data_IF_369790206590
#
_entry.id   IF_369790206590
#
_cell.length_a   1.000
_cell.length_b   1.000
_cell.length_c   1.000
_cell.angle_alpha   90.00
_cell.angle_beta   90.00
_cell.angle_gamma   90.00
#
_symmetry.space_group_name_H-M   'P 1'
#
loop_
_entity.id
_entity.type
_entity.pdbx_description
1 polymer ?
#
# COMPACT_ATOMS: atom_id res chain seq x y z
N UNK A 1 9.82 18.74 16.92
CA UNK A 1 9.96 17.20 17.20
C UNK A 1 8.35 17.17 17.25
N UNK A 2 7.89 17.06 15.34
CA UNK A 2 6.52 17.49 15.30
C UNK A 2 5.64 15.73 15.20
N UNK A 3 4.39 15.80 15.36
CA UNK A 3 3.67 14.45 16.03
C UNK A 3 3.32 13.91 14.29
N UNK A 4 4.08 12.95 14.36
CA UNK A 4 3.48 11.80 13.27
C UNK A 4 1.83 11.23 13.22
N UNK A 5 1.14 12.42 13.14
CA UNK A 5 -0.20 12.61 13.44
C UNK A 5 -1.41 13.05 12.74
N UNK A 6 -0.76 14.16 11.94
CA UNK A 6 -1.34 15.15 11.00
C UNK A 6 -1.34 15.08 9.47
N UNK A 7 -2.15 13.58 9.08
CA UNK A 7 -2.25 13.57 7.62
C UNK A 7 -1.51 12.81 6.57
N UNK A 8 -1.71 11.41 6.89
CA UNK A 8 -2.05 10.41 5.58
C UNK A 8 -3.45 11.08 4.71
N UNK A 9 -3.48 11.53 3.84
CA UNK A 9 -3.78 11.83 2.72
C UNK A 9 -3.73 11.70 1.74
N UNK A 10 -4.94 10.25 1.77
CA UNK A 10 -4.73 8.67 1.23
C UNK A 10 -5.62 8.98 0.05
N UNK A 11 -6.57 9.78 0.52
CA UNK A 11 -8.31 9.89 -0.27
C UNK A 11 -8.49 10.40 -1.63
N UNK A 12 -7.81 11.13 -1.74
CA UNK A 12 -8.41 12.21 -3.34
C UNK A 12 -7.14 12.42 -4.37
N UNK A 13 -7.16 11.49 -5.04
CA UNK A 13 -6.24 12.33 -5.85
C UNK A 13 -4.84 11.51 -6.36
N UNK A 14 -4.70 11.05 -6.22
CA UNK A 14 -3.23 10.05 -5.87
C UNK A 14 -3.43 9.12 -7.75
N UNK A 15 -2.95 9.27 -8.75
CA UNK A 15 -2.65 9.38 -10.46
C UNK A 15 -1.72 8.35 -10.51
N UNK A 16 -1.84 7.25 -9.35
CA UNK A 16 -1.02 6.07 -9.47
C UNK A 16 -1.38 5.26 -10.72
N UNK A 17 -0.41 5.46 -11.76
CA UNK A 17 -0.17 4.14 -12.87
C UNK A 17 0.57 3.19 -12.22
N UNK A 18 0.17 1.73 -12.65
CA UNK A 18 0.33 0.75 -12.11
C UNK A 18 2.11 0.66 -11.49
N UNK A 19 1.90 0.46 -10.06
CA UNK A 19 3.10 0.48 -9.71
C UNK A 19 3.17 -0.46 -8.37
N UNK A 20 4.73 -0.32 -7.77
CA UNK A 20 5.06 -0.79 -6.77
C UNK A 20 4.57 -0.28 -5.21
N UNK A 21 3.45 -0.91 -5.10
CA UNK A 21 2.93 -0.25 -3.39
C UNK A 21 3.61 -0.72 -2.68
N UNK A 22 4.82 -0.05 -1.43
CA UNK A 22 5.71 -1.16 -0.80
C UNK A 22 4.85 -0.58 0.79
N UNK A 23 4.26 -1.31 1.04
CA UNK A 23 2.93 -1.05 1.79
C UNK A 23 2.70 -0.60 3.12
N UNK A 24 4.11 -1.07 4.33
CA UNK A 24 3.75 -0.76 5.25
C UNK A 24 5.30 -0.14 5.90
N UNK A 25 5.66 0.98 5.94
CA UNK A 25 6.41 1.73 6.59
C UNK A 25 5.29 1.07 7.90
N UNK A 26 7.04 1.03 8.96
CA UNK A 26 6.23 0.28 9.85
C UNK A 26 6.75 0.88 11.59
N UNK A 27 5.85 0.79 12.43
CA UNK A 27 6.31 1.26 13.86
C UNK A 27 7.01 0.02 14.67
N UNK A 28 7.64 -1.16 13.92
CA UNK A 28 8.34 -2.62 14.15
C UNK A 28 10.19 -1.52 14.24
N UNK A 29 10.26 -1.65 15.84
CA UNK A 29 11.60 -1.03 15.99
C UNK A 29 12.99 -2.25 15.01
N UNK A 30 13.80 -1.25 14.07
CA UNK A 30 14.47 -1.85 13.20
C UNK A 30 14.50 -2.49 11.89
N UNK A 31 12.49 -2.34 11.53
CA UNK A 31 12.11 -2.89 10.51
C UNK A 31 11.44 -1.27 9.81
N UNK A 32 12.45 -1.17 8.80
CA UNK A 32 11.18 0.19 7.66
C UNK A 32 10.33 -0.43 7.61
N UNK A 33 9.98 -2.08 6.23
CA UNK A 33 8.98 -2.15 5.61
C UNK A 33 9.17 -3.89 5.86
N UNK A 34 7.76 -3.94 6.20
CA UNK A 34 7.31 -5.53 6.63
C UNK A 34 6.62 -6.34 4.96
N UNK A 35 5.95 -5.27 4.20
CA UNK A 35 5.00 -5.75 2.81
C UNK A 35 5.53 -5.20 1.74
N UNK A 36 5.20 -5.76 0.52
CA UNK A 36 5.55 -5.30 -0.91
C UNK A 36 4.58 -5.94 -1.16
N UNK A 37 3.66 -5.17 -2.57
CA UNK A 37 3.12 -5.54 -3.04
C UNK A 37 2.61 -4.37 -4.46
N UNK A 38 1.91 -4.97 -5.27
CA UNK A 38 1.19 -3.78 -6.62
C UNK A 38 0.29 -3.08 -6.47
N UNK A 39 0.39 -1.76 -6.41
CA UNK A 39 -0.85 -0.90 -7.01
C UNK A 39 -1.48 -1.38 -8.16
N UNK A 40 -2.91 -2.10 -8.06
CA UNK A 40 -3.51 -2.38 -8.90
C UNK A 40 -5.29 -1.64 -9.39
N UNK A 41 -5.30 -1.20 -10.47
CA UNK A 41 -6.52 -0.27 -10.81
C UNK A 41 -7.31 -1.50 -11.59
N UNK A 42 -8.68 -1.95 -11.32
CA UNK A 42 -9.42 -2.63 -11.54
C UNK A 42 -9.98 -2.01 -12.72
N UNK A 43 -11.13 -3.08 -13.34
CA UNK A 43 -12.01 -2.36 -14.49
C UNK A 43 -13.21 -1.05 -14.13
N UNK A 44 -13.19 -1.22 -12.47
CA UNK A 44 -14.39 0.01 -11.92
C UNK A 44 -13.40 0.99 -12.14
N UNK A 45 -11.53 0.98 -12.39
CA UNK A 45 -11.18 2.02 -12.15
C UNK A 45 -10.79 2.36 -10.14
N UNK A 46 -11.41 1.02 -9.66
CA UNK A 46 -10.53 1.53 -8.25
C UNK A 46 -9.64 1.45 -7.71
N UNK A 47 -8.17 1.46 -7.14
CA UNK A 47 -7.01 1.28 -7.00
C UNK A 47 -7.27 0.21 -5.39
N UNK A 48 -6.85 -0.78 -6.23
CA UNK A 48 -6.42 -2.49 -5.13
C UNK A 48 -5.02 -2.85 -5.06
N UNK A 49 -5.30 -3.67 -4.16
CA UNK A 49 -3.62 -4.05 -3.51
C UNK A 49 -3.84 -5.54 -4.48
N UNK A 50 -2.81 -6.01 -5.67
CA UNK A 50 -2.39 -7.21 -6.08
C UNK A 50 -1.25 -7.59 -4.90
N UNK A 51 -1.09 -8.74 -4.49
CA UNK A 51 -0.04 -9.33 -3.33
C UNK A 51 -0.11 -10.73 -3.04
N UNK A 52 1.04 -11.06 -2.77
CA UNK A 52 0.67 -12.52 -2.08
C UNK A 52 0.53 -12.21 -0.43
N UNK A 53 -0.21 -12.66 -0.41
CA UNK A 53 -0.48 -12.94 1.73
C UNK A 53 0.39 -13.91 1.92
N UNK A 54 0.10 -13.74 3.35
CA UNK A 54 1.07 -15.00 3.80
C UNK A 54 0.24 -15.83 3.91
N UNK A 55 -1.12 -15.93 4.14
CA UNK A 55 -2.76 -17.20 3.96
C UNK A 55 -2.55 -17.24 2.92
N UNK A 56 -2.97 -18.42 2.29
CA UNK A 56 -3.32 -18.78 0.96
C UNK A 56 -2.63 -19.13 0.20
N UNK A 57 -1.37 -18.76 -0.07
CA UNK A 57 -0.38 -19.26 -0.99
C UNK A 57 -0.55 -19.03 -2.02
N UNK A 58 -1.75 -18.29 -2.64
CA UNK A 58 -1.66 -17.56 -3.65
C UNK A 58 -1.58 -16.00 -4.24
N UNK A 59 -1.35 -15.73 -5.23
CA UNK A 59 -1.48 -14.11 -5.27
C UNK A 59 -3.21 -13.69 -5.53
N UNK A 60 -3.15 -12.80 -5.11
CA UNK A 60 -4.69 -12.16 -4.74
C UNK A 60 -4.77 -10.97 -5.20
N UNK A 61 -5.79 -10.28 -5.41
CA UNK A 61 -6.35 -8.73 -5.52
C UNK A 61 -7.32 -8.77 -4.22
N UNK A 62 -6.95 -8.23 -3.32
CA UNK A 62 -7.90 -7.59 -2.46
C UNK A 62 -8.88 -6.63 -2.63
N UNK A 63 -9.94 -7.23 -2.40
CA UNK A 63 -11.66 -6.35 -2.93
C UNK A 63 -12.16 -5.20 -2.28
N UNK A 64 -10.87 -5.13 -0.71
CA UNK A 64 -11.27 -3.13 -0.46
C UNK A 64 -10.06 -2.46 -0.97
N UNK A 65 -10.51 -1.03 -1.36
CA UNK A 65 -9.64 -0.18 -1.82
C UNK A 65 -8.55 0.08 -0.97
N UNK A 66 -7.52 0.84 -1.29
CA UNK A 66 -5.97 0.63 -1.30
C UNK A 66 -5.92 0.75 0.22
N UNK A 67 -6.49 2.22 0.22
CA UNK A 67 -6.82 3.31 1.57
C UNK A 67 -7.53 2.38 3.15
N UNK A 68 -8.26 2.02 2.49
CA UNK A 68 -8.76 0.70 3.44
C UNK A 68 -8.33 -0.47 3.90
N UNK A 69 -7.78 -1.09 2.84
CA UNK A 69 -6.42 -2.28 3.00
C UNK A 69 -5.40 -1.69 3.40
N UNK A 70 -4.90 -0.39 3.57
CA UNK A 70 -3.54 0.04 4.50
C UNK A 70 -4.02 0.15 5.92
N UNK A 71 -5.24 1.30 6.70
CA UNK A 71 -6.04 1.41 7.41
C UNK A 71 -6.43 0.00 8.30
N UNK A 72 -6.72 -0.88 7.97
CA UNK A 72 -6.60 -2.36 8.73
C UNK A 72 -5.27 -3.16 8.98
N UNK A 73 -4.31 -2.36 8.95
CA UNK A 73 -2.75 -2.82 8.71
C UNK A 73 -2.15 -2.04 10.54
N UNK A 74 -3.07 -2.64 11.80
CA UNK A 74 -2.12 -2.17 12.82
C UNK A 74 -0.85 -1.41 13.00
N UNK A 75 -0.32 -1.77 12.59
CA UNK A 75 1.30 -1.38 12.59
C UNK A 75 2.17 -0.32 11.38
N UNK A 76 0.94 -0.44 10.18
CA UNK A 76 0.88 0.26 8.99
C UNK A 76 1.11 1.70 9.80
N UNK A 77 2.22 2.82 9.63
CA UNK A 77 2.55 4.05 9.42
C UNK A 77 2.23 4.76 8.12
N UNK A 78 2.55 3.60 7.45
CA UNK A 78 2.09 4.33 5.75
C UNK A 78 3.01 3.31 4.58
N UNK A 79 2.60 4.29 3.39
CA UNK A 79 3.46 3.08 2.04
C UNK A 79 4.55 4.47 1.11
N UNK A 80 5.25 3.75 0.96
CA UNK A 80 6.10 3.72 -0.16
C UNK A 80 5.65 3.43 -1.83
N UNK A 81 5.69 4.14 -2.42
CA UNK A 81 5.91 4.47 -3.88
C UNK A 81 6.60 4.19 -4.68
N UNK A 82 6.58 2.90 -5.00
CA UNK A 82 7.82 3.17 -6.93
C UNK A 82 7.17 3.21 -7.54
N UNK A 83 7.64 3.69 -8.86
CA UNK A 83 7.74 3.83 -10.35
C UNK A 83 8.51 3.04 -10.61
N UNK A 84 8.58 1.77 -11.30
CA UNK A 84 9.58 1.58 -12.54
C UNK A 84 10.05 2.56 -13.31
N UNK A 85 11.20 3.02 -13.52
CA UNK A 85 12.23 3.77 -14.43
C UNK A 85 11.68 3.18 -15.95
N UNK A 86 11.42 3.32 -16.82
CA UNK A 86 11.41 2.36 -17.92
C UNK A 86 12.62 2.07 -18.39
N UNK A 87 12.85 0.88 -18.95
CA UNK A 87 14.25 0.26 -19.94
C UNK A 87 14.36 1.37 -21.04
#
# INVERSE_FOLDING_TARGET
MGRFGDRCRCTEGLHLAPSLLRRVATSIEGLDVTHAAFAYRDDDGIMRVLHAPLSGGVVEITRSPVAEYVEDIRRATGILVARPLGG
#
